data_IF_276133426558
#
_entry.id   IF_276133426558
#
_cell.length_a   1.000
_cell.length_b   1.000
_cell.length_c   1.000
_cell.angle_alpha   90.00
_cell.angle_beta   90.00
_cell.angle_gamma   90.00
#
_symmetry.space_group_name_H-M   'P 1'
#
loop_
_entity.id
_entity.type
_entity.pdbx_description
1 polymer ?
#
# COMPACT_ATOMS: atom_id res chain seq x y z
N UNK A 1 -6.47 -5.17 -17.93
CA UNK A 1 -6.97 -4.16 -17.61
C UNK A 1 -8.01 -3.04 -17.86
N UNK A 2 -8.60 -4.02 -18.40
CA UNK A 2 -9.83 -2.85 -19.31
C UNK A 2 -10.93 -2.77 -18.64
N UNK A 3 -11.36 -3.40 -17.14
CA UNK A 3 -12.52 -3.95 -16.27
C UNK A 3 -12.81 -3.00 -15.36
N UNK A 4 -11.74 -2.15 -15.02
CA UNK A 4 -11.10 -1.33 -13.34
C UNK A 4 -10.62 -0.37 -14.17
N UNK A 5 -10.80 0.82 -14.69
CA UNK A 5 -10.04 1.67 -15.36
C UNK A 5 -9.30 2.97 -13.65
N UNK A 6 -10.03 2.83 -13.09
CA UNK A 6 -9.72 3.65 -11.26
C UNK A 6 -7.92 2.77 -10.90
N UNK A 7 -8.47 1.50 -10.90
CA UNK A 7 -7.20 0.56 -10.60
C UNK A 7 -5.85 0.52 -11.53
N UNK A 8 -6.29 0.97 -12.95
CA UNK A 8 -5.20 1.12 -13.02
C UNK A 8 -4.63 2.05 -13.21
N UNK A 9 -4.88 3.27 -13.21
CA UNK A 9 -4.84 4.52 -12.79
C UNK A 9 -4.20 4.65 -11.34
N UNK A 10 -4.82 3.85 -10.71
CA UNK A 10 -3.83 3.70 -8.98
C UNK A 10 -2.55 2.91 -9.80
N UNK A 11 -2.44 1.74 -10.26
CA UNK A 11 -1.21 1.35 -10.49
C UNK A 11 -0.11 2.03 -11.46
N UNK A 12 -0.88 3.02 -12.52
CA UNK A 12 0.17 4.00 -13.16
C UNK A 12 0.42 5.06 -12.20
N UNK A 13 0.09 5.65 -11.16
CA UNK A 13 0.20 6.46 -10.47
C UNK A 13 1.32 6.14 -9.83
N UNK A 14 1.47 4.76 -8.59
CA UNK A 14 2.09 3.89 -7.94
C UNK A 14 3.72 3.56 -8.89
N UNK A 15 3.48 3.17 -9.99
CA UNK A 15 4.28 2.53 -10.64
C UNK A 15 5.80 4.10 -10.67
N UNK A 16 5.30 5.02 -10.59
CA UNK A 16 6.34 6.12 -10.45
C UNK A 16 7.07 6.44 -8.65
N UNK A 17 6.34 5.13 -7.94
CA UNK A 17 6.92 5.52 -6.58
C UNK A 17 8.19 4.10 -6.43
N UNK A 18 7.05 3.02 -6.87
CA UNK A 18 7.80 2.08 -5.95
C UNK A 18 6.55 0.97 -6.95
N UNK A 19 6.98 -0.55 -6.75
CA UNK A 19 6.40 -1.78 -7.71
C UNK A 19 5.17 -1.66 -6.65
N UNK A 20 3.77 -1.54 -7.87
CA UNK A 20 2.90 -1.30 -7.21
C UNK A 20 2.44 -2.83 -7.41
N UNK A 21 1.29 -3.65 -6.37
CA UNK A 21 0.96 -4.81 -6.68
C UNK A 21 -0.54 -4.72 -5.76
N UNK A 22 -1.33 -5.48 -6.72
CA UNK A 22 -2.48 -5.77 -6.42
C UNK A 22 -3.04 -7.18 -5.10
N UNK A 23 -3.47 -6.84 -4.09
CA UNK A 23 -3.79 -7.50 -3.16
C UNK A 23 -5.36 -8.50 -3.59
N UNK A 24 -5.19 -9.49 -3.53
CA UNK A 24 -6.51 -10.27 -3.23
C UNK A 24 -7.07 -10.49 -5.05
N UNK A 25 -7.97 -10.34 -5.34
CA UNK A 25 -8.84 -10.45 -6.52
C UNK A 25 -9.03 -8.70 -6.75
N UNK A 26 -8.79 -7.33 -6.21
CA UNK A 26 -9.03 -6.33 -6.19
C UNK A 26 -9.81 -5.88 -5.50
N UNK A 27 -9.82 -4.41 -4.90
CA UNK A 27 -9.75 -3.53 -6.00
C UNK A 27 -8.64 -2.89 -5.48
N UNK A 28 -7.70 -3.03 -4.26
CA UNK A 28 -6.91 -2.65 -3.65
C UNK A 28 -5.13 -2.85 -4.20
N UNK A 29 -4.84 -1.68 -4.59
CA UNK A 29 -3.53 -1.63 -5.17
C UNK A 29 -2.17 -1.00 -3.35
N UNK A 30 -1.24 -1.87 -3.50
CA UNK A 30 -0.55 -1.37 -2.64
C UNK A 30 0.92 -1.01 -3.21
N UNK A 31 1.75 -0.49 -2.62
CA UNK A 31 3.64 -0.08 -2.78
C UNK A 31 3.87 -0.49 -1.45
N UNK A 32 5.24 -1.33 -1.53
CA UNK A 32 5.91 -1.91 -0.75
C UNK A 32 6.95 -0.28 -0.76
N UNK A 33 7.23 -0.07 0.88
CA UNK A 33 8.54 1.02 0.90
C UNK A 33 9.42 -0.05 2.27
N UNK A 34 10.90 0.31 2.15
CA UNK A 34 11.83 -0.35 3.04
C UNK A 34 11.65 0.80 4.16
N UNK A 35 11.19 2.23 4.19
CA UNK A 35 10.96 3.17 5.40
C UNK A 35 9.70 3.64 5.19
N UNK A 36 9.40 3.82 7.01
CA UNK A 36 8.24 4.68 6.95
C UNK A 36 7.86 5.67 6.71
N UNK A 37 9.21 6.92 6.38
CA UNK A 37 9.47 8.34 5.96
C UNK A 37 8.86 8.08 4.24
N UNK A 38 9.51 7.52 3.85
CA UNK A 38 9.12 7.57 2.45
C UNK A 38 7.41 7.14 2.12
N UNK A 39 7.32 6.06 2.82
CA UNK A 39 5.65 5.95 2.94
C UNK A 39 4.63 6.65 3.03
N UNK A 40 5.03 7.69 3.71
CA UNK A 40 4.02 8.63 4.91
C UNK A 40 4.44 10.01 3.40
N UNK A 41 5.83 10.22 3.24
CA UNK A 41 5.80 11.34 2.16
C UNK A 41 5.27 11.04 1.05
N UNK A 42 4.86 9.74 0.93
CA UNK A 42 4.08 9.04 -0.36
C UNK A 42 2.64 9.81 -0.25
N UNK A 43 2.15 9.49 1.16
CA UNK A 43 0.58 9.72 1.38
C UNK A 43 0.31 11.02 1.41
N UNK A 44 1.18 11.88 1.61
CA UNK A 44 0.60 13.21 1.76
C UNK A 44 0.92 13.75 0.20
N UNK A 45 1.36 13.06 -0.81
CA UNK A 45 1.73 13.35 -2.10
C UNK A 45 0.61 12.76 -2.90
N UNK A 46 -0.34 11.82 -2.51
CA UNK A 46 -1.92 10.80 -2.88
C UNK A 46 -3.03 12.52 -3.45
N UNK A 47 -3.59 12.01 -4.73
CA UNK A 47 -4.26 12.86 -5.29
C UNK A 47 -5.49 12.55 -4.07
N UNK A 48 -6.33 13.98 -3.73
CA UNK A 48 -8.07 13.54 -3.13
C UNK A 48 -9.04 12.38 -3.57
N UNK A 49 -8.69 12.59 -5.12
CA UNK A 49 -9.67 11.23 -5.36
C UNK A 49 -9.12 9.72 -4.84
N UNK A 50 -8.49 9.56 -4.12
CA UNK A 50 -7.79 8.21 -3.68
C UNK A 50 -7.85 7.76 -1.92
N UNK A 51 -8.34 6.69 -1.71
CA UNK A 51 -8.09 6.71 -0.33
C UNK A 51 -6.99 5.97 -0.25
N UNK A 52 -6.15 6.32 0.86
CA UNK A 52 -5.03 5.63 1.17
C UNK A 52 -4.71 5.95 2.30
N UNK A 53 -4.03 4.99 3.06
CA UNK A 53 -3.05 4.87 4.27
C UNK A 53 -1.94 4.27 4.77
N UNK A 54 -1.08 4.82 5.41
CA UNK A 54 -0.30 3.80 5.50
C UNK A 54 -0.07 2.86 6.77
N UNK A 55 0.37 1.28 6.49
CA UNK A 55 -0.19 0.48 7.06
C UNK A 55 1.05 -0.56 7.23
N UNK A 56 1.67 -1.59 8.33
CA UNK A 56 2.80 -1.83 8.64
C UNK A 56 2.61 -3.32 8.69
N UNK A 57 2.96 -3.80 7.06
CA UNK A 57 3.08 -5.40 7.30
C UNK A 57 3.74 -6.55 8.69
N UNK A 58 3.25 -7.04 8.79
CA UNK A 58 3.17 -8.14 10.12
C UNK A 58 3.29 -9.55 9.71
N UNK A 59 4.70 -10.54 9.54
CA UNK A 59 4.82 -11.95 9.62
C UNK A 59 3.68 -12.53 10.37
N UNK A 60 3.66 -11.85 11.58
CA UNK A 60 3.08 -12.64 12.41
C UNK A 60 1.20 -11.65 12.69
N UNK A 61 0.30 -12.69 12.47
CA UNK A 61 -0.57 -12.36 12.66
C UNK A 61 -0.93 -11.27 13.96
N UNK A 62 -1.64 -9.51 13.88
CA UNK A 62 -1.97 -9.30 15.65
C UNK A 62 -2.69 -10.10 16.55
N UNK A 63 -3.18 -10.93 15.79
CA UNK A 63 -4.07 -12.11 16.38
C UNK A 63 -3.69 -13.29 17.45
N UNK A 64 -2.05 -13.19 17.16
CA UNK A 64 -1.49 -14.53 17.35
C UNK A 64 0.13 -14.39 18.39
N UNK A 65 0.00 -12.75 18.91
CA UNK A 65 1.23 -12.56 19.86
C UNK A 65 0.93 -10.97 20.64
N UNK A 66 1.45 -10.52 21.55
CA UNK A 66 2.18 -11.16 22.45
C UNK A 66 3.39 -11.43 21.99
N UNK A 67 4.17 -11.11 21.93
CA UNK A 67 5.37 -10.98 21.39
C UNK A 67 6.02 -11.20 19.91
N UNK A 68 7.05 -10.11 19.90
CA UNK A 68 8.26 -10.58 18.62
C UNK A 68 7.33 -9.22 17.29
N UNK A 69 7.97 -8.20 17.30
CA UNK A 69 7.59 -7.23 16.59
C UNK A 69 8.66 -7.02 15.28
N UNK A 70 8.67 -7.79 13.88
CA UNK A 70 9.74 -7.31 12.99
C UNK A 70 8.80 -6.38 11.81
N UNK A 71 10.06 -5.05 11.29
CA UNK A 71 9.63 -4.18 10.67
C UNK A 71 9.38 -3.98 9.22
N UNK A 72 8.51 -4.11 8.72
CA UNK A 72 8.20 -3.97 7.53
C UNK A 72 6.77 -2.83 7.02
N UNK A 73 6.94 -1.61 6.96
CA UNK A 73 5.65 -0.54 6.73
C UNK A 73 5.60 -0.61 5.02
N UNK A 74 3.81 -0.30 4.62
CA UNK A 74 3.41 -0.28 3.29
C UNK A 74 1.81 0.39 3.15
N UNK A 75 2.06 0.80 2.38
CA UNK A 75 0.65 1.61 2.64
C UNK A 75 -0.36 0.83 1.34
N UNK A 76 -1.44 1.11 1.57
CA UNK A 76 -2.67 0.78 1.06
C UNK A 76 -3.67 1.40 0.93
N UNK A 77 -4.23 1.28 -0.05
CA UNK A 77 -5.64 2.03 -1.03
C UNK A 77 -6.72 1.08 -1.10
N UNK A 78 -7.88 2.06 -1.09
CA UNK A 78 -9.05 1.32 -2.31
C UNK A 78 -9.91 2.04 -3.23
#
# INVERSE_FOLDING_TARGET
RRRYPAVAAAMAWLEGFAEPRLTGTGACVFAAFDEEAEARDLLDRVPADFQAWVTRGLNRSPLQGCEGATNHWGVAKR
#
